data_IF_830703176693
#
_entry.id   IF_830703176693
#
_cell.length_a   1.000
_cell.length_b   1.000
_cell.length_c   1.000
_cell.angle_alpha   90.00
_cell.angle_beta   90.00
_cell.angle_gamma   90.00
#
_symmetry.space_group_name_H-M   'P 1'
#
loop_
_entity.id
_entity.type
_entity.pdbx_description
1 polymer ?
#
# COMPACT_ATOMS: atom_id res chain seq x y z
N UNK A 1 -3.94 3.71 -19.72
CA UNK A 1 -3.11 4.36 -18.56
C UNK A 1 -3.78 4.91 -16.69
N UNK A 2 -4.76 4.43 -16.44
CA UNK A 2 -5.29 5.11 -15.30
C UNK A 2 -5.47 3.89 -13.97
N UNK A 3 -4.33 3.25 -13.86
CA UNK A 3 -4.82 1.65 -12.71
C UNK A 3 -4.09 2.78 -11.54
N UNK A 4 -3.00 3.07 -11.35
CA UNK A 4 -2.72 4.04 -9.98
C UNK A 4 -3.39 4.86 -9.56
N UNK A 5 -3.93 6.03 -10.10
CA UNK A 5 -4.55 6.71 -9.77
C UNK A 5 -5.79 6.36 -9.65
N UNK A 6 -6.49 5.08 -9.55
CA UNK A 6 -7.77 4.53 -8.82
C UNK A 6 -7.37 3.92 -7.92
N UNK A 7 -6.14 3.28 -7.93
CA UNK A 7 -5.60 2.57 -6.90
C UNK A 7 -5.13 3.56 -5.62
N UNK A 8 -4.81 4.54 -5.96
CA UNK A 8 -4.21 5.47 -4.90
C UNK A 8 -5.29 6.06 -3.96
N UNK A 9 -4.87 6.95 -2.84
CA UNK A 9 -6.33 7.55 -2.46
C UNK A 9 -5.72 8.81 -2.08
N UNK A 10 -6.55 10.11 -2.12
CA UNK A 10 -5.79 11.51 -1.36
C UNK A 10 -6.72 11.79 -0.46
N UNK A 11 -7.47 11.14 0.37
CA UNK A 11 -8.63 11.72 0.96
C UNK A 11 -8.75 10.75 2.42
N UNK A 12 -8.09 11.04 3.84
CA UNK A 12 -8.22 11.18 4.95
C UNK A 12 -7.06 9.62 5.60
N UNK A 13 -7.00 10.10 7.08
CA UNK A 13 -6.23 8.86 7.72
C UNK A 13 -6.12 6.96 7.40
N UNK A 14 -7.60 6.65 7.44
CA UNK A 14 -7.60 5.58 7.26
C UNK A 14 -7.41 5.34 5.25
N UNK A 15 -6.90 5.90 5.18
CA UNK A 15 -6.69 6.16 3.72
C UNK A 15 -5.87 6.23 3.02
N UNK A 16 -4.86 6.60 3.72
CA UNK A 16 -2.56 6.53 3.71
C UNK A 16 -2.23 5.41 3.79
N UNK A 17 -3.09 4.09 4.85
CA UNK A 17 -2.90 2.88 4.98
C UNK A 17 -2.42 2.27 3.43
N UNK A 18 -3.86 2.69 2.73
CA UNK A 18 -3.98 1.94 1.50
C UNK A 18 -2.32 2.44 0.45
N UNK A 19 -2.48 3.50 0.44
CA UNK A 19 -1.32 4.14 -0.19
C UNK A 19 0.17 3.36 0.59
N UNK A 20 0.51 3.26 2.11
CA UNK A 20 1.69 2.57 2.47
C UNK A 20 1.23 0.90 2.17
N UNK A 21 0.43 0.56 2.05
CA UNK A 21 0.55 -0.86 1.86
C UNK A 21 0.87 -1.42 0.74
N UNK A 22 0.64 -0.28 -0.42
CA UNK A 22 0.99 -0.57 -1.84
C UNK A 22 2.45 -0.08 -1.84
N UNK A 23 2.93 0.54 -1.25
CA UNK A 23 4.08 1.27 -1.52
C UNK A 23 5.08 0.01 -0.65
N UNK A 24 5.04 -0.36 0.18
CA UNK A 24 5.77 -1.72 1.24
C UNK A 24 5.86 -2.44 0.11
N UNK A 25 4.64 -2.96 -0.36
CA UNK A 25 4.20 -4.19 -1.14
C UNK A 25 4.84 -4.17 -2.12
N UNK A 26 5.06 -3.16 -3.15
CA UNK A 26 5.77 -2.45 -4.69
C UNK A 26 7.38 -2.84 -3.96
N UNK A 27 7.92 -2.17 -3.09
CA UNK A 27 9.55 -1.94 -2.74
C UNK A 27 9.69 -3.32 -1.78
N UNK A 28 8.78 -4.79 -1.62
CA UNK A 28 9.66 -5.57 -1.41
C UNK A 28 9.58 -6.41 -2.51
N UNK A 29 11.02 -6.73 -2.74
CA UNK A 29 11.66 -7.87 -3.30
C UNK A 29 11.43 -8.97 -3.59
N UNK A 30 10.39 -9.66 -2.79
CA UNK A 30 9.53 -11.23 -3.11
C UNK A 30 7.91 -10.63 -3.77
N UNK A 31 7.64 -11.31 -4.31
CA UNK A 31 6.66 -11.33 -5.17
C UNK A 31 5.07 -11.28 -4.68
N UNK A 32 5.67 -12.05 -3.09
CA UNK A 32 4.22 -12.22 -1.89
C UNK A 32 4.72 -11.90 -0.68
N UNK A 33 3.85 -11.19 0.04
CA UNK A 33 4.29 -10.69 1.51
C UNK A 33 3.10 -11.37 2.39
N UNK A 34 3.41 -11.76 3.69
CA UNK A 34 2.05 -11.53 4.58
C UNK A 34 1.45 -10.64 4.95
N UNK A 35 0.05 -10.48 5.40
CA UNK A 35 -0.32 -9.93 6.13
C UNK A 35 0.38 -9.02 7.30
N UNK A 36 1.07 -9.94 8.31
CA UNK A 36 1.79 -9.33 9.12
C UNK A 36 3.03 -8.70 9.30
N UNK A 37 3.73 -9.18 7.27
CA UNK A 37 4.83 -8.20 7.35
C UNK A 37 4.16 -6.98 6.77
N UNK A 38 3.36 -7.23 6.12
CA UNK A 38 2.99 -5.91 5.18
C UNK A 38 2.50 -4.83 6.60
N UNK A 39 1.76 -5.29 7.44
CA UNK A 39 1.69 -4.50 8.74
C UNK A 39 2.53 -3.82 9.46
N UNK A 40 4.09 -5.02 9.54
CA UNK A 40 4.95 -4.44 10.44
C UNK A 40 5.72 -3.18 9.52
N UNK A 41 5.88 -3.39 8.10
CA UNK A 41 6.08 -2.69 7.43
C UNK A 41 5.35 -0.91 6.96
N UNK A 42 4.25 -1.62 6.72
CA UNK A 42 3.41 0.34 7.22
C UNK A 42 3.74 0.58 8.41
N UNK A 43 3.96 -0.12 9.69
CA UNK A 43 4.41 0.80 10.54
C UNK A 43 5.37 1.37 11.22
N UNK A 44 6.63 0.15 10.56
CA UNK A 44 7.81 0.93 10.56
C UNK A 44 7.77 2.28 9.42
N UNK A 45 6.84 2.27 8.02
CA UNK A 45 7.09 4.05 7.54
C UNK A 45 6.40 4.66 8.11
N UNK A 46 5.63 4.24 9.18
CA UNK A 46 4.52 5.22 10.19
C UNK A 46 5.23 6.08 11.13
N UNK A 47 6.72 6.03 11.17
CA UNK A 47 7.34 6.15 12.64
C UNK A 47 7.20 7.10 13.38
N UNK A 48 6.67 8.30 12.36
CA UNK A 48 6.66 9.52 12.60
C UNK A 48 4.99 9.96 13.17
N UNK A 49 4.45 8.74 13.08
CA UNK A 49 2.76 9.14 13.40
C UNK A 49 3.05 7.94 15.36
N UNK A 50 2.29 8.86 16.37
CA UNK A 50 2.27 8.23 17.77
C UNK A 50 0.98 7.08 17.48
N UNK A 51 0.42 7.18 16.61
CA UNK A 51 -0.87 6.08 16.25
C UNK A 51 -0.07 4.64 15.35
N UNK A 52 0.35 3.52 16.12
CA UNK A 52 0.57 2.32 15.48
C UNK A 52 -0.73 1.73 14.51
N UNK A 53 -1.06 1.78 13.76
CA UNK A 53 -2.15 1.08 13.06
C UNK A 53 -1.90 -0.73 13.53
N UNK A 54 -3.17 -1.08 14.00
CA UNK A 54 -3.84 -2.16 14.62
C UNK A 54 -3.89 -3.62 13.36
N UNK A 55 -4.70 -2.97 12.51
CA UNK A 55 -4.90 -3.88 11.42
C UNK A 55 -5.09 -2.88 9.90
N UNK A 56 -4.80 -3.93 8.72
CA UNK A 56 -4.77 -3.28 7.85
C UNK A 56 -5.54 -3.96 6.71
N UNK A 57 -6.40 -4.83 6.90
CA UNK A 57 -7.51 -5.95 6.64
C UNK A 57 -8.03 -5.13 5.76
N UNK A 58 -9.00 -4.11 6.17
CA UNK A 58 -9.56 -3.41 5.19
C UNK A 58 -8.82 -2.45 4.06
N UNK A 59 -7.56 -2.06 3.91
CA UNK A 59 -6.92 -1.59 2.84
C UNK A 59 -6.46 -2.89 1.62
N UNK A 60 -6.04 -3.91 2.66
CA UNK A 60 -5.75 -5.26 1.72
C UNK A 60 -7.47 -5.90 0.93
N UNK A 61 -8.47 -6.01 1.73
CA UNK A 61 -9.43 -6.17 1.38
C UNK A 61 -10.50 -4.99 -0.15
N UNK A 62 -9.86 -4.08 0.18
CA UNK A 62 -10.32 -2.68 -0.82
C UNK A 62 -8.97 -2.86 -1.98
N UNK A 63 -7.78 -3.17 -1.61
CA UNK A 63 -7.26 -3.84 -3.28
C UNK A 63 -7.90 -4.85 -3.73
N UNK A 64 -7.80 -5.79 -3.07
CA UNK A 64 -8.48 -7.03 -3.55
C UNK A 64 -9.72 -6.74 -4.45
N UNK A 65 -10.87 -5.84 -4.18
CA UNK A 65 -11.81 -5.62 -4.57
C UNK A 65 -11.75 -4.80 -5.98
N UNK A 66 -10.67 -4.17 -6.37
CA UNK A 66 -9.63 -3.40 -6.90
C UNK A 66 -8.73 -4.24 -8.27
N UNK A 67 -8.86 -5.68 -7.72
CA UNK A 67 -8.27 -6.43 -8.75
C UNK A 67 -6.64 -6.08 -8.82
N UNK A 68 -6.17 -5.13 -7.85
CA UNK A 68 -5.04 -4.66 -7.59
C UNK A 68 -3.91 -5.96 -6.48
N UNK A 69 -4.30 -5.98 -5.73
CA UNK A 69 -4.08 -7.30 -4.95
C UNK A 69 -4.93 -8.44 -5.07
N UNK A 70 -3.88 -9.81 -5.10
CA UNK A 70 -5.12 -11.02 -4.71
C UNK A 70 -3.92 -11.56 -3.68
N UNK A 71 -4.55 -12.92 -3.55
CA UNK A 71 -4.29 -13.43 -2.47
C UNK A 71 -4.21 -15.29 -2.87
N UNK A 72 -3.03 -15.22 -2.42
CA UNK A 72 -2.01 -16.82 -2.84
C UNK A 72 -2.94 -17.96 -1.39
N UNK A 73 -2.94 -17.21 -0.33
CA UNK A 73 -3.45 -17.81 0.88
C UNK A 73 -4.06 -17.00 1.40
N UNK A 74 -4.71 -17.91 2.51
CA UNK A 74 -5.52 -16.64 3.49
C UNK A 74 -4.75 -15.26 4.05
N UNK A 75 -3.52 -15.42 4.12
CA UNK A 75 -2.76 -14.54 4.80
C UNK A 75 -1.66 -14.06 4.31
N UNK A 76 -1.60 -14.57 2.52
CA UNK A 76 -0.28 -14.28 1.66
C UNK A 76 -0.58 -13.74 0.35
N UNK A 77 -0.51 -12.30 -0.02
CA UNK A 77 -0.89 -11.22 -0.64
C UNK A 77 0.39 -10.81 -1.86
N UNK A 78 0.22 -10.56 -3.20
CA UNK A 78 0.65 -10.28 -4.11
C UNK A 78 0.19 -9.61 -5.36
N UNK A 79 0.66 -8.62 -6.14
CA UNK A 79 0.37 -7.89 -6.58
C UNK A 79 -0.35 -8.76 -8.12
N UNK A 80 -2.06 -8.70 -8.35
CA UNK A 80 -2.41 -9.27 -8.94
C UNK A 80 -1.56 -9.43 -10.52
N UNK A 81 -1.34 -8.21 -11.24
CA UNK A 81 -0.37 -7.73 -12.67
C UNK A 81 1.34 -7.88 -11.98
N UNK A 82 2.32 -8.39 -12.32
CA UNK A 82 3.59 -7.73 -11.91
C UNK A 82 3.76 -7.12 -12.60
N UNK A 83 3.68 -6.82 -14.06
CA UNK A 83 3.63 -5.40 -14.67
C UNK A 83 3.68 -4.18 -13.74
N UNK A 84 2.09 -4.36 -13.45
CA UNK A 84 1.51 -3.47 -12.29
C UNK A 84 2.62 -3.14 -10.87
N UNK A 85 3.18 -4.17 -10.47
CA UNK A 85 3.97 -4.13 -9.48
C UNK A 85 4.98 -2.80 -9.63
N UNK A 86 5.62 -2.99 -11.13
CA UNK A 86 7.06 -2.67 -11.48
C UNK A 86 6.69 -1.04 -11.65
N UNK A 87 5.48 -0.94 -12.42
CA UNK A 87 5.34 0.46 -12.27
C UNK A 87 4.87 0.84 -11.29
N UNK A 88 4.18 0.58 -10.04
CA UNK A 88 4.23 1.21 -8.58
C UNK A 88 5.34 1.69 -7.84
N UNK A 89 6.22 0.60 -8.12
CA UNK A 89 7.43 0.70 -7.40
C UNK A 89 8.17 1.97 -8.46
N UNK A 90 8.40 2.14 -9.64
CA UNK A 90 8.43 3.36 -10.01
C UNK A 90 8.10 4.39 -9.85
N UNK A 91 6.80 4.90 -9.48
CA UNK A 91 5.60 5.83 -9.06
C UNK A 91 5.27 6.16 -8.15
N UNK A 92 6.84 5.75 -7.07
CA UNK A 92 6.42 5.15 -5.79
C UNK A 92 6.10 6.69 -4.89
N UNK A 93 6.63 7.56 -5.56
CA UNK A 93 6.64 8.80 -4.70
C UNK A 93 5.56 9.10 -4.86
N UNK A 94 4.17 8.96 -5.74
CA UNK A 94 2.97 9.24 -5.60
C UNK A 94 2.18 9.02 -4.67
N UNK A 95 2.78 7.75 -3.96
CA UNK A 95 2.10 7.08 -2.94
C UNK A 95 2.83 7.70 -1.51
N UNK A 96 3.85 8.08 -1.23
CA UNK A 96 3.91 9.03 -0.17
C UNK A 96 3.23 10.44 -0.14
N UNK A 97 2.33 11.07 0.25
CA UNK A 97 2.60 12.19 0.97
C UNK A 97 3.42 13.01 1.35
N UNK A 98 4.04 13.17 0.48
CA UNK A 98 5.71 14.13 0.50
C UNK A 98 5.06 15.07 0.24
N UNK A 99 4.42 16.03 1.00
CA UNK A 99 3.80 16.89 0.88
C UNK A 99 2.54 17.49 1.89
N UNK A 100 2.30 17.51 3.02
CA UNK A 100 1.58 18.52 3.73
C UNK A 100 2.71 19.49 5.00
N UNK A 101 3.85 19.32 4.46
CA UNK A 101 4.49 20.43 5.23
C UNK A 101 5.33 22.26 4.04
N UNK A 102 4.32 22.18 3.07
CA UNK A 102 4.86 23.21 1.69
C UNK A 102 3.59 24.17 1.70
N UNK A 103 2.18 24.12 2.52
CA UNK A 103 1.15 24.87 2.20
C UNK A 103 0.04 24.95 3.23
N UNK A 104 0.80 25.71 4.62
CA UNK A 104 -0.23 26.82 4.97
C UNK A 104 0.55 27.26 6.53
#
# INVERSE_FOLDING_TARGET
MLKLESAKNRNKTKTRVRNNVLYVMANSDEMSMTSQEVLKAVNELRKDSDLKISSISPALSKLKSMNVLTQETRNKWHYFDPMFKAYVREHRNELLDKDNEAQV
#
